data_IF_248467335799
#
_entry.id   IF_248467335799
#
_cell.length_a   1.000
_cell.length_b   1.000
_cell.length_c   1.000
_cell.angle_alpha   90.00
_cell.angle_beta   90.00
_cell.angle_gamma   90.00
#
_symmetry.space_group_name_H-M   'P 1'
#
loop_
_entity.id
_entity.type
_entity.pdbx_description
1 polymer ?
#
# COMPACT_ATOMS: atom_id res chain seq x y z
N UNK A 1 46.70 0.45 78.31
CA UNK A 1 48.13 0.88 78.03
C UNK A 1 47.86 0.95 76.28
N UNK A 2 48.54 1.95 75.73
CA UNK A 2 47.55 2.34 74.21
C UNK A 2 48.73 1.28 73.17
N UNK A 3 48.07 0.45 72.38
CA UNK A 3 48.59 0.57 71.03
C UNK A 3 49.70 1.28 70.38
N UNK A 4 50.29 0.73 69.73
CA UNK A 4 51.60 1.42 68.97
C UNK A 4 51.83 0.42 67.99
N UNK A 5 50.78 0.27 66.65
CA UNK A 5 51.13 -0.52 65.26
C UNK A 5 51.89 0.52 64.24
N UNK A 6 53.07 -0.38 63.85
CA UNK A 6 53.61 0.31 63.10
C UNK A 6 53.32 0.85 61.91
N UNK A 7 53.68 1.52 60.63
CA UNK A 7 53.70 1.88 59.65
C UNK A 7 53.99 0.58 58.65
N UNK A 8 53.57 0.33 57.69
CA UNK A 8 53.63 -0.67 56.95
C UNK A 8 53.93 -0.13 55.20
N UNK A 9 54.80 -0.34 54.50
CA UNK A 9 55.61 -0.04 53.28
C UNK A 9 54.21 -0.32 52.26
N UNK A 10 54.45 0.95 51.59
CA UNK A 10 53.57 1.20 49.87
C UNK A 10 54.12 0.27 48.60
N UNK A 11 53.47 -0.76 48.42
CA UNK A 11 54.03 -1.12 47.39
C UNK A 11 53.40 -1.03 45.87
N UNK A 12 54.20 -0.06 45.31
CA UNK A 12 53.09 0.29 43.77
C UNK A 12 53.21 -0.96 42.99
N UNK A 13 51.63 -1.24 42.91
CA UNK A 13 51.46 -2.28 41.53
C UNK A 13 51.23 -1.14 40.50
N UNK A 14 51.94 -1.74 39.05
CA UNK A 14 52.39 -1.44 37.92
C UNK A 14 50.67 -1.74 37.09
N UNK A 15 49.73 -0.89 37.03
CA UNK A 15 48.63 -1.68 36.32
C UNK A 15 48.77 -1.49 34.64
N UNK A 16 49.45 -2.49 33.97
CA UNK A 16 49.33 -2.63 32.62
C UNK A 16 48.49 -2.49 32.15
N UNK A 17 48.05 -1.04 30.38
CA UNK A 17 47.18 -0.85 30.77
C UNK A 17 47.14 -2.35 29.26
N UNK A 18 45.88 -3.12 29.32
CA UNK A 18 45.78 -3.55 28.31
C UNK A 18 45.16 -2.62 26.33
N UNK A 19 45.83 -2.70 25.62
CA UNK A 19 44.94 -2.60 24.53
C UNK A 19 43.92 -3.01 23.81
N UNK A 20 42.71 -2.30 23.43
CA UNK A 20 41.30 -2.56 22.66
C UNK A 20 42.01 -3.53 21.92
N UNK A 21 41.28 -4.44 21.55
CA UNK A 21 40.91 -5.30 20.86
C UNK A 21 40.11 -5.08 19.56
N UNK A 22 40.43 -4.73 18.46
CA UNK A 22 39.57 -4.35 17.39
C UNK A 22 38.29 -5.23 17.00
N UNK A 23 36.93 -5.21 17.17
CA UNK A 23 36.06 -6.37 16.61
C UNK A 23 35.95 -6.31 15.21
N UNK A 24 36.07 -7.89 14.69
CA UNK A 24 35.22 -7.53 12.85
C UNK A 24 34.19 -6.90 12.89
N UNK A 25 34.28 -5.49 11.79
CA UNK A 25 33.18 -5.00 12.03
C UNK A 25 32.81 -6.08 10.20
N UNK A 26 31.70 -7.27 10.86
CA UNK A 26 30.61 -7.60 9.82
C UNK A 26 29.84 -6.90 8.75
N UNK A 27 30.70 -6.60 7.43
CA UNK A 27 30.42 -5.88 6.56
C UNK A 27 29.24 -7.03 5.98
N UNK A 28 28.17 -6.56 6.26
CA UNK A 28 26.94 -6.86 5.57
C UNK A 28 27.10 -6.54 4.33
N UNK A 29 27.17 -7.83 3.67
CA UNK A 29 27.30 -7.75 1.89
C UNK A 29 25.65 -6.97 1.45
N UNK A 30 25.85 -6.07 0.48
CA UNK A 30 24.55 -5.56 0.25
C UNK A 30 23.94 -6.57 -0.63
N UNK A 31 22.75 -6.98 -0.03
CA UNK A 31 22.15 -8.10 -0.96
C UNK A 31 22.07 -7.39 -2.38
N UNK A 32 22.33 -8.62 -3.12
CA UNK A 32 22.51 -8.37 -4.66
C UNK A 32 21.07 -8.18 -4.95
N UNK A 33 20.94 -6.57 -6.21
CA UNK A 33 19.41 -6.42 -6.60
C UNK A 33 18.91 -8.07 -7.15
N UNK A 34 17.78 -8.52 -6.64
CA UNK A 34 16.87 -9.69 -7.32
C UNK A 34 16.18 -8.73 -8.04
N UNK A 35 16.31 -8.81 -9.06
CA UNK A 35 15.56 -8.17 -10.41
C UNK A 35 14.52 -8.91 -10.70
N UNK A 36 13.59 -8.39 -9.91
CA UNK A 36 12.34 -8.95 -9.70
C UNK A 36 11.04 -8.50 -10.63
N UNK A 37 11.33 -7.68 -10.66
CA UNK A 37 9.94 -6.68 -11.63
C UNK A 37 10.95 -6.04 -12.94
N UNK A 38 10.08 -6.44 -13.46
CA UNK A 38 10.34 -6.18 -15.39
C UNK A 38 10.05 -4.35 -15.50
N UNK A 39 10.96 -3.49 -15.10
CA UNK A 39 11.19 -1.95 -15.05
C UNK A 39 11.70 -1.60 -16.43
N UNK A 40 11.92 -2.70 -17.58
CA UNK A 40 12.66 -2.17 -18.71
C UNK A 40 11.63 -1.52 -19.59
N UNK A 41 12.21 -0.34 -20.29
CA UNK A 41 11.38 0.78 -20.65
C UNK A 41 10.71 1.99 -20.00
N UNK A 42 10.81 1.60 -18.28
CA UNK A 42 9.97 2.51 -17.93
C UNK A 42 11.05 3.35 -17.28
N UNK A 43 10.20 4.65 -16.92
CA UNK A 43 11.29 6.08 -16.08
C UNK A 43 10.85 6.15 -14.74
N UNK A 44 11.37 4.62 -14.47
CA UNK A 44 11.69 4.52 -12.78
C UNK A 44 13.03 3.54 -12.54
N UNK A 45 13.83 3.97 -11.65
CA UNK A 45 14.74 3.03 -11.36
C UNK A 45 14.63 2.14 -10.13
N UNK A 46 15.39 1.06 -9.45
CA UNK A 46 15.40 0.22 -8.44
C UNK A 46 15.18 1.00 -7.54
N UNK A 47 15.98 1.50 -7.28
CA UNK A 47 15.81 2.79 -6.09
C UNK A 47 14.78 3.36 -5.08
N UNK A 48 14.02 3.67 -6.48
CA UNK A 48 12.90 4.45 -6.45
C UNK A 48 11.78 4.15 -5.48
N UNK A 49 11.21 5.22 -4.74
CA UNK A 49 10.48 4.76 -3.44
C UNK A 49 9.15 4.86 -3.87
N UNK A 50 8.44 3.28 -3.07
CA UNK A 50 7.08 2.79 -4.12
C UNK A 50 6.49 2.25 -2.65
N UNK A 51 5.81 2.78 -1.92
CA UNK A 51 5.19 2.64 -0.68
C UNK A 51 3.89 1.62 -0.94
N UNK A 52 3.73 0.77 -0.08
CA UNK A 52 2.40 -0.29 -0.64
C UNK A 52 1.40 -0.52 0.71
N UNK A 53 0.20 -0.86 0.17
CA UNK A 53 -0.96 -0.80 1.17
C UNK A 53 -1.80 -2.23 1.50
N UNK A 54 -1.95 -2.68 2.19
CA UNK A 54 -2.39 -3.60 2.65
C UNK A 54 -3.75 -3.43 2.92
N UNK A 55 -4.78 -3.74 1.77
CA UNK A 55 -6.15 -3.14 1.40
C UNK A 55 -7.03 -4.29 2.12
N UNK A 56 -8.08 -4.28 2.27
CA UNK A 56 -8.97 -5.01 2.53
C UNK A 56 -10.03 -5.28 1.32
N UNK A 57 -10.02 -6.24 0.52
CA UNK A 57 -11.39 -5.96 -0.73
C UNK A 57 -12.37 -7.04 -0.50
N UNK A 58 -12.96 -7.67 -1.29
CA UNK A 58 -13.74 -8.23 -1.61
C UNK A 58 -13.93 -9.46 -2.53
N UNK A 59 -14.23 -10.67 -2.89
CA UNK A 59 -14.37 -11.37 -4.35
C UNK A 59 -15.89 -12.15 -4.23
N UNK A 60 -16.06 -12.05 -5.14
CA UNK A 60 -18.01 -12.57 -5.46
C UNK A 60 -17.18 -14.09 -5.71
N UNK A 61 -17.58 -15.19 -4.85
CA UNK A 61 -17.14 -16.54 -5.01
C UNK A 61 -18.33 -16.94 -5.65
N UNK A 62 -18.54 -18.49 -5.75
CA UNK A 62 -19.09 -19.28 -6.47
C UNK A 62 -20.36 -19.21 -6.57
N UNK A 63 -20.77 -18.83 -5.02
CA UNK A 63 -22.12 -18.83 -4.48
C UNK A 63 -22.73 -17.30 -4.58
N UNK A 64 -22.19 -16.63 -5.47
CA UNK A 64 -22.36 -14.95 -5.32
C UNK A 64 -22.21 -13.85 -3.73
N UNK A 65 -21.26 -14.56 -3.03
CA UNK A 65 -21.52 -14.43 -1.41
C UNK A 65 -19.66 -13.56 -1.97
N UNK A 66 -19.73 -12.40 -1.10
CA UNK A 66 -18.84 -11.54 -0.83
C UNK A 66 -17.89 -12.35 0.18
N UNK A 67 -16.69 -12.87 -0.09
CA UNK A 67 -15.42 -13.38 0.79
C UNK A 67 -14.38 -11.78 0.53
N UNK A 68 -14.25 -11.55 1.89
CA UNK A 68 -13.15 -11.12 2.03
C UNK A 68 -11.97 -11.54 1.83
N UNK A 69 -10.99 -10.14 1.22
CA UNK A 69 -9.58 -11.20 0.88
C UNK A 69 -8.72 -9.80 1.02
N UNK A 70 -7.19 -10.05 1.51
CA UNK A 70 -5.99 -8.77 1.17
C UNK A 70 -5.42 -8.69 0.07
N UNK A 71 -5.49 -7.76 -0.23
CA UNK A 71 -4.31 -7.36 -1.71
C UNK A 71 -3.64 -6.10 -0.89
N UNK A 72 -2.37 -6.39 -1.57
CA UNK A 72 -1.13 -5.85 -1.29
C UNK A 72 -1.21 -4.60 -2.63
N UNK A 73 -1.51 -3.37 -2.61
CA UNK A 73 -1.38 -2.16 -3.83
C UNK A 73 -0.68 -1.23 -3.24
N UNK A 74 0.60 -1.16 -5.06
CA UNK A 74 0.99 -0.03 -4.84
C UNK A 74 0.46 1.50 -4.16
N UNK A 75 0.67 2.46 -3.42
CA UNK A 75 0.00 3.97 -3.54
C UNK A 75 0.98 4.61 -4.01
N UNK A 76 0.09 5.52 -5.00
CA UNK A 76 0.37 6.68 -5.30
C UNK A 76 0.78 8.17 -3.91
N UNK A 77 1.44 8.98 -4.73
CA UNK A 77 1.37 10.03 -3.17
C UNK A 77 0.32 10.94 -3.19
N UNK A 78 -0.91 10.85 -3.82
CA UNK A 78 -2.29 11.04 -3.25
C UNK A 78 -2.80 10.67 -2.48
N UNK A 79 -2.77 9.22 -3.29
CA UNK A 79 -3.18 7.82 -1.82
C UNK A 79 -2.30 8.25 -0.43
N UNK A 80 -1.23 8.07 -0.75
CA UNK A 80 -0.71 8.32 0.45
C UNK A 80 -0.35 9.37 1.68
N UNK A 81 -0.24 10.65 1.25
CA UNK A 81 -1.30 12.03 1.76
C UNK A 81 -2.56 12.35 2.05
N UNK A 82 -3.38 11.23 1.54
CA UNK A 82 -4.55 11.34 1.74
C UNK A 82 -5.06 10.33 3.21
N UNK A 83 -4.38 9.29 2.69
CA UNK A 83 -4.65 8.28 4.23
C UNK A 83 -4.20 8.41 5.57
N UNK A 84 -2.48 9.34 5.09
CA UNK A 84 -2.16 9.19 6.37
C UNK A 84 -1.99 10.64 6.72
N UNK A 85 -2.40 11.71 5.85
CA UNK A 85 -2.07 13.57 6.42
C UNK A 85 -3.07 13.90 6.53
N UNK A 86 -4.48 13.98 5.67
CA UNK A 86 -5.90 14.05 6.05
C UNK A 86 -6.72 13.48 7.18
N UNK A 87 -6.24 11.68 7.36
CA UNK A 87 -7.10 10.79 8.25
C UNK A 87 -8.30 10.33 7.13
N UNK A 88 -8.42 10.64 5.68
CA UNK A 88 -9.72 9.67 4.93
C UNK A 88 -9.83 8.54 5.24
N UNK A 89 -11.16 8.51 5.67
CA UNK A 89 -11.80 6.60 5.87
C UNK A 89 -11.00 6.03 4.70
N UNK A 90 -10.05 4.58 5.06
CA UNK A 90 -9.58 3.74 4.03
C UNK A 90 -9.71 2.35 4.13
N UNK A 91 -9.91 1.60 2.99
CA UNK A 91 -9.76 0.21 3.06
C UNK A 91 -8.31 -0.49 3.76
N UNK A 92 -7.17 0.37 3.63
CA UNK A 92 -5.85 -0.15 3.88
C UNK A 92 -5.79 -0.26 5.71
N UNK A 93 -5.41 -1.71 5.64
CA UNK A 93 -5.31 -1.85 7.39
C UNK A 93 -3.96 -1.36 7.69
N UNK A 94 -3.24 -1.59 6.79
CA UNK A 94 -1.42 -1.04 7.21
C UNK A 94 -0.88 -0.48 5.76
N UNK A 95 0.16 0.38 5.91
CA UNK A 95 0.88 0.82 4.85
C UNK A 95 2.59 0.61 5.35
N UNK A 96 3.46 0.25 4.27
CA UNK A 96 4.64 -0.12 4.34
C UNK A 96 5.52 0.85 3.50
N UNK A 97 6.25 2.03 4.20
CA UNK A 97 7.28 2.25 2.95
C UNK A 97 8.24 1.55 2.46
N UNK A 98 8.77 1.64 1.01
CA UNK A 98 9.49 0.69 0.51
C UNK A 98 10.17 1.40 -0.49
N UNK A 99 11.46 0.55 -0.88
CA UNK A 99 12.09 1.11 -2.29
C UNK A 99 11.29 -0.23 -3.97
N UNK A 100 11.52 -0.17 -5.18
CA UNK A 100 11.05 -1.08 -5.38
C UNK A 100 12.06 -2.22 -5.72
N UNK A 101 13.00 -1.82 -5.36
CA UNK A 101 13.90 -3.08 -5.35
C UNK A 101 13.96 -4.31 -3.82
N UNK A 102 13.14 -3.23 -3.00
CA UNK A 102 12.77 -4.11 -1.25
C UNK A 102 11.37 -5.11 -1.76
N UNK A 103 10.49 -4.96 -3.46
CA UNK A 103 9.64 -5.05 -2.80
C UNK A 103 9.81 -6.95 -3.69
N UNK A 104 9.36 -7.93 -2.68
CA UNK A 104 10.08 -9.52 -2.95
C UNK A 104 8.69 -9.75 -4.44
N UNK A 105 9.48 -10.47 -5.16
CA UNK A 105 8.16 -11.64 -5.95
C UNK A 105 6.94 -12.02 -5.36
N UNK A 106 6.91 -12.11 -4.27
CA UNK A 106 5.85 -12.66 -3.48
C UNK A 106 5.60 -12.33 -2.02
N UNK A 107 4.26 -12.18 -2.26
CA UNK A 107 3.79 -11.22 -0.97
C UNK A 107 3.86 -11.85 -0.07
N UNK A 108 3.98 -12.95 0.40
CA UNK A 108 4.48 -13.61 1.56
C UNK A 108 5.77 -13.35 2.04
N UNK A 109 6.65 -12.79 1.42
CA UNK A 109 8.46 -12.41 2.04
C UNK A 109 8.32 -11.05 1.92
N UNK A 110 7.11 -10.53 2.05
CA UNK A 110 6.57 -8.70 3.27
C UNK A 110 6.73 -8.68 4.59
N UNK A 111 7.91 -7.89 5.03
CA UNK A 111 8.30 -7.73 6.26
C UNK A 111 6.50 -8.31 7.75
N UNK A 112 7.65 -9.28 8.60
CA UNK A 112 7.01 -9.57 9.22
C UNK A 112 5.72 -8.83 10.11
N UNK A 113 6.27 -7.35 10.45
CA UNK A 113 5.61 -6.62 10.82
C UNK A 113 4.50 -5.58 10.07
N UNK A 114 4.50 -5.92 8.88
CA UNK A 114 3.49 -5.79 8.05
C UNK A 114 2.54 -6.60 6.91
N UNK A 115 2.57 -7.72 7.61
CA UNK A 115 1.89 -9.10 7.63
C UNK A 115 0.93 -9.38 8.35
N UNK A 116 1.89 -9.28 9.79
CA UNK A 116 1.34 -9.95 10.97
C UNK A 116 0.46 -11.31 10.64
N UNK A 117 1.30 -12.28 10.11
CA UNK A 117 0.33 -13.80 9.59
C UNK A 117 -0.86 -13.66 8.37
N UNK A 118 -1.13 -12.20 8.31
CA UNK A 118 -2.15 -12.35 7.16
C UNK A 118 -1.77 -13.05 5.89
N UNK A 119 -2.65 -13.95 4.91
CA UNK A 119 -2.29 -14.35 4.14
C UNK A 119 -2.98 -13.09 2.98
N UNK A 120 -2.53 -12.41 2.18
CA UNK A 120 -2.59 -11.33 0.98
C UNK A 120 -1.70 -11.89 -0.76
N UNK A 121 -2.80 -11.59 -1.55
CA UNK A 121 -2.13 -11.27 -2.91
C UNK A 121 -1.52 -9.72 -3.32
N UNK A 122 -0.44 -9.56 -4.21
CA UNK A 122 -0.65 -8.24 -5.44
C UNK A 122 -1.92 -8.29 -5.55
N UNK A 123 -2.18 -6.85 -6.27
CA UNK A 123 -3.05 -6.30 -6.80
C UNK A 123 -3.08 -7.13 -7.95
N UNK A 124 -4.43 -6.57 -9.21
CA UNK A 124 -3.83 -7.02 -10.25
C UNK A 124 -3.09 -5.47 -11.47
N UNK A 125 -2.38 -6.26 -11.84
CA UNK A 125 -1.06 -5.49 -12.77
C UNK A 125 -0.50 -4.73 -12.00
N UNK A 126 -0.12 -5.27 -10.84
CA UNK A 126 1.03 -4.47 -9.50
C UNK A 126 2.16 -4.29 -10.56
N UNK A 127 3.02 -4.85 -10.90
CA UNK A 127 4.08 -4.29 -11.77
C UNK A 127 3.95 -2.90 -12.37
N UNK A 128 2.75 -3.05 -13.32
CA UNK A 128 2.46 -1.09 -14.05
C UNK A 128 1.97 -0.43 -12.92
N UNK A 129 1.41 -0.83 -12.32
CA UNK A 129 0.65 0.21 -10.90
C UNK A 129 1.99 0.58 -10.24
N UNK A 130 2.90 -0.19 -9.77
CA UNK A 130 4.42 -0.25 -9.22
C UNK A 130 4.93 1.21 -9.62
N UNK A 131 5.22 1.06 -11.03
CA UNK A 131 5.84 1.58 -11.87
C UNK A 131 5.01 3.29 -11.95
N UNK A 132 3.63 3.21 -11.95
CA UNK A 132 3.25 4.43 -12.51
C UNK A 132 2.92 4.95 -10.65
N UNK A 133 2.84 4.25 -9.53
CA UNK A 133 3.05 4.88 -8.17
C UNK A 133 4.52 5.21 -7.92
N UNK A 134 5.19 5.12 -7.79
CA UNK A 134 6.90 5.69 -7.75
C UNK A 134 7.11 6.64 -8.86
N UNK A 135 6.84 7.12 -10.24
CA UNK A 135 6.73 8.13 -10.57
C UNK A 135 6.24 9.15 -10.00
N UNK A 136 5.00 9.30 -9.10
CA UNK A 136 4.39 10.20 -8.58
C UNK A 136 5.44 10.64 -8.05
N UNK A 137 6.02 9.91 -7.03
CA UNK A 137 6.92 9.93 -5.53
C UNK A 137 8.01 11.19 -6.21
N UNK A 138 8.64 10.51 -7.85
CA UNK A 138 9.88 11.52 -8.31
C UNK A 138 8.91 12.88 -8.77
N UNK A 139 7.65 12.98 -9.28
CA UNK A 139 7.03 14.01 -9.50
C UNK A 139 7.06 15.37 -8.34
N UNK A 140 6.71 14.43 -7.34
CA UNK A 140 6.62 15.18 -5.53
C UNK A 140 7.09 14.48 -4.45
N UNK A 141 8.63 14.79 -4.83
CA UNK A 141 9.65 14.11 -3.46
C UNK A 141 9.48 14.32 -2.16
N UNK A 142 8.32 15.45 -1.76
CA UNK A 142 8.39 15.88 -0.40
C UNK A 142 7.08 15.18 -0.03
N UNK A 143 6.55 14.16 -1.01
CA UNK A 143 5.31 13.35 0.10
C UNK A 143 6.35 11.82 0.42
N UNK A 144 7.88 11.45 0.21
CA UNK A 144 8.51 10.55 0.87
C UNK A 144 8.26 10.94 2.20
N UNK A 145 8.39 12.12 2.76
CA UNK A 145 8.91 12.73 4.34
C UNK A 145 7.38 12.28 4.94
N UNK A 146 6.16 11.64 4.37
CA UNK A 146 5.39 11.27 5.02
C UNK A 146 5.47 9.39 6.03
N UNK A 147 6.52 8.95 4.81
CA UNK A 147 6.22 7.66 5.31
C UNK A 147 7.43 7.30 4.94
N UNK A 148 8.70 6.97 6.10
CA UNK A 148 9.91 6.60 5.72
C UNK A 148 9.87 5.15 5.60
N UNK A 149 11.37 4.44 4.47
CA UNK A 149 11.40 3.29 3.93
C UNK A 149 11.84 2.09 5.04
N UNK A 150 10.82 1.08 5.35
CA UNK A 150 11.28 0.78 6.45
C UNK A 150 9.99 0.73 8.08
N UNK A 151 9.49 1.37 7.23
CA UNK A 151 8.17 2.44 8.39
C UNK A 151 6.83 1.62 7.93
N UNK A 152 6.41 1.07 9.06
CA UNK A 152 5.06 0.40 8.60
C UNK A 152 3.81 1.71 10.27
N UNK A 153 2.57 1.53 9.07
CA UNK A 153 1.67 2.70 9.60
C UNK A 153 0.61 1.68 9.89
N UNK A 154 -0.04 1.81 10.70
CA UNK A 154 -0.91 0.50 10.99
C UNK A 154 -3.19 1.58 11.44
N UNK A 155 -3.55 0.92 11.13
CA UNK A 155 -4.58 1.59 11.78
C UNK A 155 -4.91 1.09 13.21
N UNK A 156 -4.36 0.13 14.22
CA UNK A 156 -4.60 -0.07 15.30
C UNK A 156 -3.22 1.10 16.05
N UNK A 157 -2.54 1.70 15.61
CA UNK A 157 -1.52 3.09 16.25
C UNK A 157 -2.52 4.46 15.51
N UNK A 158 -3.50 3.78 15.27
CA UNK A 158 -4.39 5.71 14.75
C UNK A 158 -3.86 6.18 14.07
N UNK A 159 -2.83 5.95 13.44
CA UNK A 159 -2.41 6.49 11.92
C UNK A 159 -3.28 6.51 11.12
N UNK A 160 -3.88 5.36 10.40
CA UNK A 160 -4.72 5.18 9.78
C UNK A 160 -6.26 4.82 9.83
N UNK A 161 -7.16 5.95 8.95
CA UNK A 161 -8.74 5.96 9.58
C UNK A 161 -9.42 4.56 8.63
N UNK A 162 -8.94 3.37 9.37
CA UNK A 162 -9.60 2.20 8.76
C UNK A 162 -11.24 1.70 8.64
N UNK A 163 -11.80 2.15 7.63
CA UNK A 163 -13.25 1.86 7.31
C UNK A 163 -13.66 1.09 6.02
N UNK A 164 -14.44 -0.16 6.57
CA UNK A 164 -15.07 -1.12 5.38
C UNK A 164 -16.53 -0.61 5.34
N UNK A 165 -16.86 -0.43 6.24
CA UNK A 165 -18.70 0.29 6.71
C UNK A 165 -19.11 1.26 5.35
N UNK A 166 -19.84 0.58 4.27
CA UNK A 166 -20.51 1.72 3.28
C UNK A 166 -19.89 1.52 1.93
N UNK A 167 -18.45 1.27 1.85
CA UNK A 167 -17.84 1.09 0.07
C UNK A 167 -16.66 0.24 0.62
N UNK A 168 -17.75 -0.70 0.08
CA UNK A 168 -16.37 -2.48 -0.15
C UNK A 168 -16.07 -2.36 -1.56
N UNK A 169 -15.22 -2.56 -1.36
CA UNK A 169 -14.08 -2.50 -2.78
C UNK A 169 -14.37 -4.09 -3.51
N UNK A 170 -14.99 -4.16 -4.49
CA UNK A 170 -15.32 -5.46 -4.87
C UNK A 170 -14.76 -5.66 -6.00
N UNK A 171 -13.75 -6.76 -6.39
CA UNK A 171 -12.53 -6.98 -7.10
C UNK A 171 -13.51 -7.34 -8.17
N UNK A 172 -12.78 -7.34 -9.35
CA UNK A 172 -13.51 -7.63 -10.29
C UNK A 172 -14.85 -7.65 -11.03
N UNK A 173 -15.47 -6.25 -10.65
CA UNK A 173 -16.91 -6.52 -10.28
C UNK A 173 -17.49 -5.47 -11.74
N UNK A 174 -17.64 -5.96 -12.61
CA UNK A 174 -18.02 -5.29 -14.12
C UNK A 174 -19.55 -4.56 -14.00
N UNK A 175 -18.96 -2.89 -14.24
CA UNK A 175 -20.46 -2.18 -13.52
C UNK A 175 -21.38 -2.84 -14.93
N UNK A 176 -22.57 -3.35 -15.50
CA UNK A 176 -23.11 -3.18 -16.16
C UNK A 176 -24.46 -2.00 -16.42
N UNK A 177 -24.32 -0.94 -17.11
CA UNK A 177 -25.12 0.09 -17.10
C UNK A 177 -26.56 -0.41 -17.04
N UNK A 178 -27.88 -0.18 -16.43
CA UNK A 178 -28.97 -0.72 -16.59
C UNK A 178 -29.91 0.57 -17.15
N UNK A 179 -31.20 0.28 -17.56
CA UNK A 179 -32.09 1.28 -18.33
C UNK A 179 -32.12 2.31 -17.06
N UNK A 180 -32.28 2.09 -15.67
CA UNK A 180 -32.57 3.05 -14.52
C UNK A 180 -31.70 3.91 -14.08
N UNK A 181 -30.61 3.70 -14.95
CA UNK A 181 -28.91 4.50 -14.97
C UNK A 181 -29.19 5.35 -15.86
N UNK A 182 -30.31 5.74 -16.65
CA UNK A 182 -30.00 6.55 -17.63
C UNK A 182 -30.91 8.05 -17.05
N UNK A 183 -30.16 8.63 -16.55
CA UNK A 183 -29.92 9.87 -16.73
C UNK A 183 -31.33 10.64 -17.46
N UNK A 184 -32.13 10.81 -17.11
CA UNK A 184 -33.54 11.63 -18.25
C UNK A 184 -33.54 13.02 -18.37
N UNK A 185 -33.23 13.47 -20.09
CA UNK A 185 -32.26 14.27 -20.71
C UNK A 185 -33.43 15.81 -19.35
N UNK A 186 -33.71 16.73 -19.52
CA UNK A 186 -34.40 17.91 -18.83
C UNK A 186 -35.49 18.19 -20.29
N UNK A 187 -36.83 17.85 -20.08
CA UNK A 187 -37.68 17.74 -20.91
C UNK A 187 -37.55 19.45 -21.88
N UNK A 188 -36.67 20.57 -21.43
CA UNK A 188 -36.70 21.70 -22.08
C UNK A 188 -35.74 21.69 -23.37
N UNK A 189 -34.64 21.30 -23.40
CA UNK A 189 -34.01 20.40 -24.51
C UNK A 189 -34.62 19.31 -25.35
N UNK A 190 -35.90 19.46 -25.48
CA UNK A 190 -36.03 18.25 -26.67
C UNK A 190 -36.29 18.53 -27.76
N UNK A 191 -34.84 18.76 -28.55
CA UNK A 191 -34.85 19.19 -29.65
C UNK A 191 -35.19 18.13 -30.73
N UNK A 192 -35.91 17.10 -30.68
CA UNK A 192 -36.66 16.37 -31.23
C UNK A 192 -38.31 15.93 -30.60
N UNK A 193 -39.35 16.74 -30.08
CA UNK A 193 -40.58 17.30 -29.98
C UNK A 193 -40.99 15.42 -29.44
N UNK A 194 -40.56 14.60 -28.04
CA UNK A 194 -41.25 13.59 -27.75
C UNK A 194 -42.57 13.78 -26.67
N UNK A 195 -43.27 13.73 -28.19
CA UNK A 195 -44.66 13.65 -27.43
C UNK A 195 -44.77 12.50 -26.34
N UNK A 196 -46.13 13.01 -26.07
CA UNK A 196 -46.04 12.05 -24.30
C UNK A 196 -46.19 10.24 -24.78
N UNK A 197 -45.48 9.54 -24.04
CA UNK A 197 -45.15 8.28 -24.51
C UNK A 197 -46.27 7.51 -23.90
N UNK A 198 -47.43 7.11 -25.35
CA UNK A 198 -48.55 6.14 -24.99
C UNK A 198 -48.21 5.11 -26.07
N UNK A 199 -46.94 4.91 -26.70
CA UNK A 199 -46.67 4.16 -27.82
C UNK A 199 -46.12 2.72 -27.20
N UNK A 200 -45.64 2.44 -26.04
CA UNK A 200 -44.22 1.65 -25.92
C UNK A 200 -44.20 0.18 -26.19
N UNK A 201 -45.30 -0.50 -26.61
CA UNK A 201 -44.91 -1.93 -26.92
C UNK A 201 -45.44 -2.09 -28.50
N UNK A 202 -46.50 -1.72 -29.19
CA UNK A 202 -47.20 -1.53 -30.32
C UNK A 202 -46.05 -1.48 -31.54
N UNK A 203 -45.46 -0.47 -30.84
CA UNK A 203 -44.60 0.62 -32.63
C UNK A 203 -42.93 -0.46 -32.23
N UNK A 204 -42.45 -1.24 -31.34
CA UNK A 204 -41.37 -1.94 -31.53
C UNK A 204 -42.14 -3.39 -32.11
N UNK A 205 -42.81 -3.88 -32.36
CA UNK A 205 -43.87 -5.06 -32.73
C UNK A 205 -43.60 -4.37 -34.52
N UNK A 206 -43.70 -3.93 -35.35
CA UNK A 206 -43.69 -2.99 -36.25
C UNK A 206 -42.76 -3.26 -37.30
N UNK A 207 -41.99 -2.34 -36.42
CA UNK A 207 -40.15 -3.03 -36.90
C UNK A 207 -39.49 -3.88 -37.19
N UNK A 208 -40.26 -5.31 -36.26
CA UNK A 208 -39.46 -6.46 -36.12
C UNK A 208 -40.43 -7.28 -37.65
N UNK A 209 -41.19 -6.88 -38.35
CA UNK A 209 -42.35 -7.38 -38.84
C UNK A 209 -41.77 -6.65 -40.44
N UNK A 210 -41.11 -5.47 -40.79
CA UNK A 210 -40.91 -5.03 -41.77
C UNK A 210 -39.73 -5.09 -42.60
#
# INVERSE_FOLDING_TARGET
>A
MAFVGSCGAFGTRSVAKRAPTARPSVVVAAPTPRMAWNIEGQDVEVSDYCPVGLAVCYQRNQNNKLDAVLVVEPLSTGTLENVTGTGQPTSYKRILGATIEGLPDNPSELPEDFLQGDSASFSEDFAERMCAAARTFKRRPISKGILGVGEVKTAEDGTLTFCTDGIQRILNEEWEPKFDDNVKQDKTIDVYGRGEEEGGAADVQKLYNA
#
